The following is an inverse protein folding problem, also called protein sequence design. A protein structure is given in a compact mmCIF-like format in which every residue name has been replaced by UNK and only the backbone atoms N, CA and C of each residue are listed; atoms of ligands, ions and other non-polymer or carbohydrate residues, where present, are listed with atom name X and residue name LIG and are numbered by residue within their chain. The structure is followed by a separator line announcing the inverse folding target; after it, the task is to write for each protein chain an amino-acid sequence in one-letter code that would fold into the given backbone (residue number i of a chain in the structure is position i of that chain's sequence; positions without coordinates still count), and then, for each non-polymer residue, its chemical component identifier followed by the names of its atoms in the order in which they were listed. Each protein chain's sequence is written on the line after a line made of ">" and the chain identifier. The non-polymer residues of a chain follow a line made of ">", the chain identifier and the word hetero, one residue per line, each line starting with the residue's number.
data_IF_929224219786
#
_entry.id   IF_929224219786
#
_cell.length_a   1.000
_cell.length_b   1.000
_cell.length_c   1.000
_cell.angle_alpha   90.00
_cell.angle_beta   90.00
_cell.angle_gamma   90.00
#
_symmetry.space_group_name_H-M   'P 1'
#
loop_
_entity.id
_entity.type
_entity.pdbx_description
1 polymer ?
#
# COMPACT_ATOMS: atom_id res chain seq x y z
N UNK A 1 -10.00 -10.33 18.04
CA UNK A 1 -9.59 -8.92 17.74
C UNK A 1 -8.00 -9.34 17.47
N UNK A 2 -7.57 -9.14 16.56
CA UNK A 2 -6.23 -8.84 15.89
C UNK A 2 -5.46 -7.63 16.37
N UNK A 3 -4.31 -7.47 16.97
CA UNK A 3 -3.50 -6.36 17.24
C UNK A 3 -3.26 -5.41 16.18
N UNK A 4 -3.02 -3.90 16.31
CA UNK A 4 -3.00 -3.23 14.95
C UNK A 4 -1.56 -3.23 15.17
N UNK A 5 -0.91 -3.30 13.94
CA UNK A 5 0.39 -3.12 14.05
C UNK A 5 0.97 -1.76 12.50
N UNK A 6 2.18 -0.63 12.43
CA UNK A 6 2.12 0.41 11.85
C UNK A 6 3.72 0.46 11.30
N UNK A 7 4.02 1.05 10.42
CA UNK A 7 5.64 1.39 10.27
C UNK A 7 5.72 3.16 10.68
N UNK A 8 6.40 3.09 11.37
CA UNK A 8 6.46 4.80 12.24
C UNK A 8 7.19 5.87 10.87
N UNK A 9 8.04 5.27 10.03
CA UNK A 9 8.82 6.43 9.19
C UNK A 9 8.10 5.98 7.52
N UNK A 10 8.21 7.14 6.62
CA UNK A 10 7.70 7.18 5.30
C UNK A 10 9.44 6.94 4.88
N UNK A 11 8.78 5.66 3.96
CA UNK A 11 9.93 5.53 3.08
C UNK A 11 10.10 5.98 1.80
N UNK A 12 11.68 6.33 1.60
CA UNK A 12 11.84 6.55 -0.02
C UNK A 12 12.40 5.49 -0.83
N UNK A 13 11.76 5.75 -2.07
CA UNK A 13 12.36 4.80 -3.33
C UNK A 13 13.23 5.75 -4.26
N UNK A 14 14.37 5.00 -4.32
CA UNK A 14 15.40 5.58 -5.28
C UNK A 14 15.54 4.48 -5.98
N UNK A 15 15.93 5.50 -7.42
CA UNK A 15 15.58 6.25 -8.22
C UNK A 15 13.82 6.71 -7.76
N UNK A 16 14.04 7.95 -7.74
CA UNK A 16 12.47 8.63 -8.07
C UNK A 16 11.73 7.91 -8.22
N UNK A 17 10.31 7.65 -7.88
CA UNK A 17 9.69 6.35 -8.80
C UNK A 17 8.64 7.37 -9.84
N UNK A 18 8.79 6.13 -10.89
CA UNK A 18 8.15 7.04 -11.97
C UNK A 18 6.57 6.82 -12.02
N UNK A 19 5.34 6.69 -12.71
CA UNK A 19 4.36 6.70 -12.77
C UNK A 19 3.61 5.30 -12.91
N UNK A 20 5.12 4.49 -14.13
CA UNK A 20 4.31 3.36 -14.09
C UNK A 20 5.19 2.14 -13.36
N UNK A 21 5.76 2.64 -12.53
CA UNK A 21 6.46 1.64 -11.22
C UNK A 21 5.49 1.70 -9.97
N UNK A 22 4.76 3.17 -10.06
CA UNK A 22 3.03 3.48 -9.01
C UNK A 22 2.07 2.68 -9.85
N UNK A 23 1.98 2.41 -11.01
CA UNK A 23 0.55 1.66 -11.46
C UNK A 23 0.70 0.16 -11.20
N UNK A 24 2.21 -0.29 -11.50
CA UNK A 24 2.41 -1.60 -11.37
C UNK A 24 2.28 -2.13 -9.58
N UNK A 25 2.77 -1.13 -8.90
CA UNK A 25 2.88 -0.84 -7.73
C UNK A 25 1.03 -0.99 -7.20
N UNK A 26 0.51 -0.42 -7.39
CA UNK A 26 -0.88 -0.40 -6.93
C UNK A 26 -1.52 -1.78 -7.41
N UNK A 27 -1.31 -2.25 -9.39
CA UNK A 27 -1.85 -3.93 -9.36
C UNK A 27 -1.23 -5.44 -8.00
N UNK A 28 0.29 -4.69 -8.32
CA UNK A 28 0.63 -5.49 -6.92
C UNK A 28 0.41 -5.54 -5.49
N UNK A 29 -0.29 -4.14 -5.28
CA UNK A 29 -0.71 -4.27 -3.73
C UNK A 29 -2.33 -4.78 -4.24
N UNK A 30 -2.86 -4.45 -4.75
CA UNK A 30 -4.41 -5.38 -4.98
C UNK A 30 -4.76 -6.54 -5.35
N UNK A 31 -3.51 -7.55 -6.22
CA UNK A 31 -3.69 -8.74 -6.73
C UNK A 31 -2.72 -9.80 -6.43
N UNK A 32 -1.61 -8.68 -5.68
CA UNK A 32 -0.31 -10.10 -5.19
C UNK A 32 -1.15 -9.78 -3.66
N UNK A 33 -1.15 -11.99 -3.47
CA UNK A 33 -1.28 -12.45 -2.04
C UNK A 33 0.23 -13.42 -1.70
N UNK A 34 0.92 -13.15 -1.05
CA UNK A 34 2.25 -14.08 -1.15
C UNK A 34 2.17 -15.38 -0.63
N UNK A 35 2.55 -15.97 -1.32
CA UNK A 35 2.04 -17.64 -1.18
C UNK A 35 2.08 -18.26 0.16
N UNK A 36 3.18 -17.78 0.87
CA UNK A 36 3.50 -18.16 2.36
C UNK A 36 1.81 -17.90 3.40
N UNK A 37 1.28 -17.02 2.43
CA UNK A 37 0.38 -16.34 4.27
C UNK A 37 -1.44 -16.51 3.31
N UNK A 38 -1.04 -17.22 1.61
CA UNK A 38 -2.43 -17.50 1.27
C UNK A 38 -3.36 -17.73 2.06
N UNK A 39 -3.27 -19.16 2.86
CA UNK A 39 -4.25 -19.39 3.97
C UNK A 39 -4.28 -18.55 5.39
N UNK A 40 -3.14 -17.79 5.38
CA UNK A 40 -3.59 -17.22 7.00
C UNK A 40 -4.94 -15.58 6.90
N UNK A 41 -4.81 -15.18 5.57
CA UNK A 41 -5.76 -13.96 5.36
C UNK A 41 -4.97 -13.54 5.52
N UNK A 42 -3.48 -13.25 5.22
CA UNK A 42 -2.63 -12.04 5.56
C UNK A 42 -4.19 -11.02 4.87
N UNK A 43 -3.63 -9.55 5.60
CA UNK A 43 -4.66 -8.89 4.97
C UNK A 43 -4.10 -8.13 3.66
N UNK A 44 -4.94 -6.85 2.83
CA UNK A 44 -4.65 -5.79 1.82
C UNK A 44 -3.07 -5.34 2.03
N UNK A 45 -2.17 -5.04 1.19
CA UNK A 45 -1.08 -4.17 1.26
C UNK A 45 -1.36 -2.80 2.02
N UNK A 46 -0.89 -2.80 3.54
CA UNK A 46 -1.00 -1.83 4.15
C UNK A 46 -0.18 -0.30 3.81
N UNK A 47 0.69 -0.90 2.39
CA UNK A 47 1.83 0.06 2.51
C UNK A 47 0.93 1.19 0.90
N UNK A 48 1.28 2.22 0.89
CA UNK A 48 0.86 3.30 -0.15
C UNK A 48 2.12 4.40 -0.20
N UNK A 49 1.85 5.17 -1.49
CA UNK A 49 2.95 6.53 -1.86
C UNK A 49 2.11 7.20 -1.37
N UNK A 50 2.31 8.17 -0.84
CA UNK A 50 2.00 9.72 -0.14
C UNK A 50 2.27 10.26 -1.73
N UNK A 51 1.84 12.06 -1.18
CA UNK A 51 1.60 12.97 -2.38
C UNK A 51 3.19 13.16 -2.81
N UNK A 52 4.28 13.22 -1.69
CA UNK A 52 5.37 12.86 -1.93
C UNK A 52 6.50 12.00 -2.64
N UNK A 53 5.79 10.82 -2.88
CA UNK A 53 6.24 9.98 -3.28
C UNK A 53 6.95 8.80 -2.65
N UNK A 54 6.73 8.71 -1.40
CA UNK A 54 7.14 8.36 -0.19
C UNK A 54 6.15 7.28 0.10
N UNK A 55 6.69 5.84 0.73
CA UNK A 55 5.95 4.81 1.23
C UNK A 55 5.57 4.97 2.63
N UNK A 56 4.51 4.73 3.26
CA UNK A 56 4.15 5.70 4.37
C UNK A 56 3.05 3.90 4.68
N UNK A 57 2.94 3.26 5.68
CA UNK A 57 2.14 2.52 6.04
C UNK A 57 0.53 2.98 6.90
N UNK A 58 -0.76 2.33 6.32
CA UNK A 58 -1.96 2.51 7.57
C UNK A 58 -1.63 2.07 8.73
N UNK A 59 -1.20 0.95 8.69
CA UNK A 59 -1.86 0.08 9.33
C UNK A 59 -2.30 -1.35 8.83
N UNK A 60 -1.86 -2.25 9.24
CA UNK A 60 -2.05 -3.61 9.21
C UNK A 60 -2.23 -4.75 10.29
N UNK A 61 -2.90 -6.15 10.56
CA UNK A 61 -3.18 -6.54 11.47
C UNK A 61 -1.87 -7.61 11.29
N UNK A 62 -1.58 -7.91 12.49
CA UNK A 62 -0.93 -8.95 13.26
C UNK A 62 0.70 -9.41 12.24
N UNK A 63 1.65 -8.45 12.02
CA UNK A 63 2.57 -7.93 11.56
C UNK A 63 2.76 -7.77 10.01
N UNK A 64 1.25 -7.82 9.27
CA UNK A 64 0.96 -7.06 8.24
C UNK A 64 2.13 -5.97 7.61
N UNK A 65 2.56 -5.40 8.26
CA UNK A 65 3.38 -4.32 7.62
C UNK A 65 5.08 -4.43 7.46
N UNK A 66 5.11 -5.54 8.57
CA UNK A 66 6.28 -5.91 8.05
C UNK A 66 6.51 -7.32 7.20
N UNK A 67 5.48 -7.97 6.96
CA UNK A 67 5.59 -8.67 6.06
C UNK A 67 5.06 -8.43 4.52
N UNK A 68 4.40 -7.14 4.15
CA UNK A 68 4.46 -6.52 2.94
C UNK A 68 5.87 -5.74 3.16
N UNK A 69 6.29 -5.09 3.70
CA UNK A 69 7.93 -4.53 3.32
C UNK A 69 9.08 -5.68 2.95
N UNK A 70 9.12 -6.73 3.50
CA UNK A 70 9.61 -7.75 2.56
C UNK A 70 9.42 -7.88 0.84
N UNK A 71 8.23 -8.11 0.65
CA UNK A 71 7.79 -8.09 -0.50
C UNK A 71 7.81 -7.32 -1.38
N UNK A 72 7.63 -5.88 -0.83
CA UNK A 72 7.59 -4.50 -1.63
C UNK A 72 9.06 -4.55 -2.09
N UNK A 73 10.34 -4.41 -1.34
CA UNK A 73 11.47 -4.20 -1.41
C UNK A 73 11.58 -5.19 -2.45
N UNK A 74 11.74 -6.55 -2.30
CA UNK A 74 11.74 -7.31 -4.06
C UNK A 74 11.15 -7.60 -5.11
N UNK A 75 9.69 -6.36 -4.82
CA UNK A 75 9.25 -6.00 -6.04
C UNK A 75 9.88 -4.86 -6.40
N UNK A 76 10.22 -3.89 -5.82
CA UNK A 76 11.18 -2.81 -6.15
C UNK A 76 12.83 -3.07 -6.55
N UNK A 77 13.01 -4.21 -5.67
CA UNK A 77 15.06 -3.83 -5.85
C UNK A 77 14.51 -4.83 -7.72
N UNK A 78 13.88 -6.18 -7.98
CA UNK A 78 13.20 -6.55 -9.21
C UNK A 78 13.39 -5.52 -10.38
N UNK A 79 12.96 -4.77 -10.22
CA UNK A 79 12.86 -3.00 -11.05
C UNK A 79 13.80 -2.22 -10.76
N UNK A 80 15.23 -2.13 -10.21
CA UNK A 80 16.29 -1.42 -10.44
C UNK A 80 15.92 -0.55 -9.08
N UNK A 81 14.88 -0.32 -8.08
CA UNK A 81 14.95 0.80 -7.26
C UNK A 81 15.00 0.09 -5.90
N UNK A 82 15.32 0.88 -5.09
CA UNK A 82 15.60 0.52 -3.86
C UNK A 82 15.20 1.47 -2.43
N UNK A 83 14.60 1.05 -1.50
CA UNK A 83 14.27 1.27 -0.30
C UNK A 83 15.20 1.80 0.50
N UNK A 84 14.73 3.12 0.91
CA UNK A 84 15.33 3.94 1.39
C UNK A 84 15.21 4.46 2.73
N UNK A 85 15.85 4.08 4.49
CA UNK A 85 15.21 3.75 5.41
C UNK A 85 14.40 2.50 6.17
N UNK A 86 14.94 2.01 7.21
CA UNK A 86 14.26 1.43 7.46
C UNK A 86 12.98 1.47 8.48
N UNK A 87 11.64 0.31 8.19
CA UNK A 87 10.55 0.74 9.05
C UNK A 87 10.69 0.51 10.17
N UNK A 88 10.58 1.11 11.52
CA UNK A 88 10.19 0.50 12.79
C UNK A 88 8.71 0.57 12.83
N UNK A 89 8.39 -1.29 13.00
CA UNK A 89 7.18 -1.46 13.23
C UNK A 89 7.06 -1.68 14.73
N UNK A 90 5.93 -0.71 14.75
CA UNK A 90 5.10 -0.80 16.27
C UNK A 90 3.92 -0.99 16.41
N UNK A 91 3.00 -1.53 17.52
CA UNK A 91 1.93 -2.36 17.41
C UNK A 91 1.32 -1.46 18.38
N UNK A 92 -0.31 -1.44 19.08
CA UNK A 92 -1.29 -0.85 19.40
C UNK A 92 -0.75 -1.52 21.36
N UNK A 93 0.32 -2.60 21.36
CA UNK A 93 0.92 -2.65 22.59
C UNK A 93 1.70 -2.19 23.20
N UNK A 94 2.64 -0.96 22.28
CA UNK A 94 3.44 -0.30 22.36
C UNK A 94 3.19 1.29 23.26
N UNK A 95 3.12 1.35 24.83
CA UNK A 95 2.10 2.34 25.40
C UNK A 95 2.72 3.75 25.12
N UNK A 96 3.91 3.80 24.72
CA UNK A 96 4.43 5.29 24.42
C UNK A 96 4.00 6.03 23.27
N UNK A 97 2.87 4.82 21.79
CA UNK A 97 2.38 5.37 20.64
C UNK A 97 1.34 5.20 20.80
N UNK A 98 0.48 6.28 20.57
CA UNK A 98 -1.13 5.95 19.80
C UNK A 98 -0.96 5.70 18.51
N UNK A 99 -0.73 4.38 18.61
CA UNK A 99 -1.12 3.71 16.93
C UNK A 99 -2.63 3.67 16.29
N UNK A 100 -3.41 3.94 17.01
CA UNK A 100 -4.82 4.38 16.21
C UNK A 100 -4.74 5.74 15.68
N UNK A 101 -4.62 6.69 16.66
CA UNK A 101 -4.47 7.92 16.25
C UNK A 101 -3.37 7.85 14.77
N UNK A 102 -2.26 7.53 15.15
CA UNK A 102 -1.47 7.88 14.05
C UNK A 102 -2.05 6.88 12.73
N UNK A 103 -3.08 5.61 12.44
CA UNK A 103 -3.76 4.93 11.34
C UNK A 103 -4.89 5.95 10.99
N UNK A 104 -5.52 6.63 11.98
CA UNK A 104 -6.20 7.56 11.49
C UNK A 104 -5.59 8.68 10.87
N UNK A 105 -5.03 9.57 11.28
CA UNK A 105 -4.52 10.72 10.63
C UNK A 105 -3.51 10.04 8.72
N UNK A 106 -3.25 8.87 8.69
CA UNK A 106 -3.09 8.51 7.64
C UNK A 106 -4.19 8.16 6.79
N UNK A 107 -5.32 6.82 7.05
CA UNK A 107 -6.38 7.32 6.47
C UNK A 107 -6.77 8.67 6.06
N UNK A 108 -6.61 10.06 6.87
CA UNK A 108 -7.23 11.13 6.00
C UNK A 108 -6.03 11.48 5.13
N UNK A 109 -4.73 11.19 5.36
CA UNK A 109 -3.74 11.87 4.34
C UNK A 109 -4.20 10.91 3.08
N UNK A 110 -4.25 9.89 3.27
CA UNK A 110 -4.37 8.66 2.40
C UNK A 110 -5.83 9.38 1.07
N UNK A 111 -6.64 9.77 1.85
CA UNK A 111 -7.93 10.22 1.46
C UNK A 111 -7.46 11.50 0.25
N UNK A 112 -6.97 12.61 0.92
CA UNK A 112 -6.42 13.85 0.87
C UNK A 112 -5.52 13.59 -0.31
N UNK A 113 -4.72 12.43 -0.16
CA UNK A 113 -3.25 12.23 -1.05
C UNK A 113 -3.85 11.50 -2.75
N UNK A 114 -5.17 10.89 -2.37
CA UNK A 114 -5.48 9.89 -3.42
C UNK A 114 -6.16 10.57 -4.58
N UNK A 115 -6.63 11.95 -4.98
CA UNK A 115 -6.95 12.90 -5.02
C UNK A 115 -5.25 13.43 -6.57
N UNK A 116 -4.23 13.69 -5.60
CA UNK A 116 -3.21 14.11 -6.13
C UNK A 116 -2.73 13.09 -6.93
N UNK A 117 -2.46 12.05 -6.52
CA UNK A 117 -2.15 10.66 -6.66
C UNK A 117 -2.90 10.46 -8.64
N UNK A 118 -3.82 10.22 -8.10
CA UNK A 118 -5.34 10.20 -9.13
C UNK A 118 -4.88 10.96 -10.48
N UNK A 119 -4.83 12.52 -9.75
CA UNK A 119 -4.11 13.21 -11.55
C UNK A 119 -3.24 13.65 -11.81
N UNK A 120 -1.99 12.64 -11.16
CA UNK A 120 -0.68 12.31 -12.31
C UNK A 120 -0.76 11.03 -12.22
N UNK A 121 -1.72 10.35 -12.27
CA UNK A 121 -1.79 9.11 -13.29
C UNK A 121 -2.71 8.77 -13.66
N UNK A 122 -4.18 9.88 -13.99
CA UNK A 122 -5.58 9.62 -14.71
C UNK A 122 -5.26 10.76 -15.73
N UNK A 123 -4.18 11.59 -16.43
CA UNK A 123 -4.16 12.08 -17.26
C UNK A 123 -3.98 11.47 -18.68
N UNK A 124 -4.02 9.73 -18.63
CA UNK A 124 -4.64 8.72 -19.59
C UNK A 124 -5.58 8.29 -19.40
N UNK A 125 -6.48 8.84 -20.32
CA UNK A 125 -8.24 8.21 -20.63
C UNK A 125 -8.45 6.76 -20.67
N UNK A 126 -7.34 5.84 -20.53
CA UNK A 126 -7.37 4.50 -20.29
C UNK A 126 -7.93 3.38 -18.99
N UNK A 127 -8.24 4.18 -18.35
CA UNK A 127 -9.19 3.28 -17.64
C UNK A 127 -10.53 3.36 -17.25
N UNK A 128 -10.66 3.02 -18.33
CA UNK A 128 -12.19 2.79 -18.32
C UNK A 128 -12.18 0.98 -17.82
N UNK A 129 -12.99 1.72 -16.39
CA UNK A 129 -13.76 0.06 -15.87
C UNK A 129 -14.82 0.03 -16.61
N UNK A 130 -15.12 -0.88 -17.33
CA UNK A 130 -16.20 -1.53 -17.94
C UNK A 130 -16.90 -2.16 -17.20
N UNK A 131 -18.08 -1.48 -16.60
CA UNK A 131 -19.27 -1.61 -16.17
C UNK A 131 -19.89 -2.83 -17.84
N UNK A 132 -19.78 -4.18 -17.61
CA UNK A 132 -20.45 -4.74 -18.16
C UNK A 132 -20.99 -5.55 -17.46
N UNK A 133 -21.91 -5.62 -16.41
CA UNK A 133 -22.73 -6.63 -16.34
C UNK A 133 -23.66 -7.04 -17.25
N UNK A 134 -22.82 -8.18 -17.80
CA UNK A 134 -23.80 -8.71 -19.00
C UNK A 134 -24.50 -9.38 -18.08
N UNK A 135 -25.70 -8.96 -17.94
CA UNK A 135 -27.60 -9.64 -17.78
C UNK A 135 -27.90 -10.53 -18.69
N UNK A 136 -27.28 -11.99 -18.40
CA UNK A 136 -27.63 -12.86 -20.26
C UNK A 136 -29.29 -12.92 -19.31
N UNK A 137 -30.09 -12.44 -19.72
CA UNK A 137 -31.59 -12.59 -19.71
C UNK A 137 -31.69 -13.94 -20.63
N UNK A 138 -32.42 -15.33 -20.57
CA UNK A 138 -32.52 -15.83 -21.07
C UNK A 138 -33.62 -15.87 -22.11
N UNK A 139 -33.82 -15.70 -23.03
CA UNK A 139 -35.21 -16.32 -24.25
C UNK A 139 -34.83 -17.52 -24.74
#
# INVERSE_FOLDING_TARGET
>A
MGVLWIALEKLTVSPEPTKELMKDYLLFSEYFCPPEYRADNVGRNPWFFDKDNKLVSLGGKMGEPEIWYFHIKKFLEKRGFQLIGDPKIVSEMDVDIDVRHLEFERIIARYDDRPILEQRFLDDDDIKVSEQATDTEDN
#
